data_IF_941065239161
#
_entry.id   IF_941065239161
#
_cell.length_a   1.000
_cell.length_b   1.000
_cell.length_c   1.000
_cell.angle_alpha   90.00
_cell.angle_beta   90.00
_cell.angle_gamma   90.00
#
_symmetry.space_group_name_H-M   'P 1'
#
loop_
_entity.id
_entity.type
_entity.pdbx_description
1 polymer ?
#
# COMPACT_ATOMS: atom_id res chain seq x y z
N UNK A 1 -9.76 1.50 -14.93
CA UNK A 1 -10.78 1.65 -13.99
C UNK A 1 -10.73 2.69 -13.37
N UNK A 2 -9.39 2.72 -12.34
CA UNK A 2 -8.92 3.92 -11.17
C UNK A 2 -9.20 5.19 -12.48
N UNK A 3 -8.59 5.57 -13.61
CA UNK A 3 -8.35 6.62 -14.44
C UNK A 3 -10.01 6.85 -15.00
N UNK A 4 -11.06 6.32 -14.82
CA UNK A 4 -12.30 6.51 -15.02
C UNK A 4 -13.39 7.17 -14.12
N UNK A 5 -12.77 6.81 -12.96
CA UNK A 5 -13.39 7.44 -11.71
C UNK A 5 -12.50 8.62 -11.52
N UNK A 6 -11.43 9.25 -12.26
CA UNK A 6 -10.50 10.72 -12.36
C UNK A 6 -9.18 10.12 -11.28
N UNK A 7 -8.90 9.19 -10.91
CA UNK A 7 -8.10 9.11 -10.30
C UNK A 7 -6.24 9.32 -11.15
N UNK A 8 -5.59 9.34 -10.88
CA UNK A 8 -4.23 9.05 -11.48
C UNK A 8 -3.60 7.75 -11.14
N UNK A 9 -3.60 7.15 -11.96
CA UNK A 9 -2.50 5.83 -12.57
C UNK A 9 -1.49 5.58 -13.11
N UNK A 10 -0.72 4.55 -12.82
CA UNK A 10 0.34 4.29 -13.36
C UNK A 10 1.03 2.85 -13.43
N UNK A 11 1.47 2.31 -14.67
CA UNK A 11 1.77 1.08 -14.50
C UNK A 11 2.92 0.55 -13.28
N UNK A 12 3.58 1.44 -12.55
CA UNK A 12 4.65 0.99 -12.35
C UNK A 12 4.78 1.99 -11.06
N UNK A 13 5.66 2.08 -10.09
CA UNK A 13 6.17 3.38 -8.88
C UNK A 13 7.08 4.06 -9.78
N UNK A 14 7.05 3.94 -10.80
CA UNK A 14 8.34 5.27 -11.21
C UNK A 14 7.04 6.69 -12.10
N UNK A 15 6.13 6.10 -12.27
CA UNK A 15 4.71 6.86 -12.65
C UNK A 15 4.54 8.11 -11.32
N UNK A 16 4.97 7.34 -9.87
CA UNK A 16 4.55 8.54 -9.34
C UNK A 16 5.38 9.83 -9.22
N UNK A 17 5.06 10.92 -9.19
CA UNK A 17 6.12 11.68 -9.27
C UNK A 17 6.65 11.68 -7.69
N UNK A 18 8.07 12.88 -7.98
CA UNK A 18 9.21 12.51 -7.05
C UNK A 18 9.02 13.36 -6.09
N UNK A 19 8.37 14.61 -6.12
CA UNK A 19 7.55 15.32 -4.73
C UNK A 19 6.58 14.72 -4.44
N UNK A 20 5.96 13.17 -4.62
CA UNK A 20 4.95 12.94 -3.62
C UNK A 20 5.02 12.54 -2.11
N UNK A 21 4.34 13.47 -1.51
CA UNK A 21 4.24 12.72 0.02
C UNK A 21 3.24 12.46 0.50
N UNK A 22 2.75 11.31 0.17
CA UNK A 22 1.16 10.43 0.62
C UNK A 22 1.25 10.24 2.27
N UNK A 23 0.17 10.56 2.67
CA UNK A 23 -0.30 10.50 3.83
C UNK A 23 -0.27 8.97 4.27
N UNK A 24 -0.73 8.11 3.19
CA UNK A 24 -1.07 6.86 3.29
C UNK A 24 -1.09 5.80 2.14
N UNK A 25 -0.71 4.63 1.95
CA UNK A 25 -0.01 4.02 0.69
C UNK A 25 -0.91 2.51 1.28
N UNK A 26 -1.84 2.55 0.58
CA UNK A 26 -2.69 0.84 0.69
C UNK A 26 -1.79 0.18 -0.09
N UNK A 27 -1.35 -1.31 0.58
CA UNK A 27 -1.07 -2.11 -0.24
C UNK A 27 -1.92 -3.26 -0.71
N UNK A 28 -2.91 -3.21 -1.74
CA UNK A 28 -3.44 -4.15 -1.98
C UNK A 28 -3.60 -5.34 -3.17
N UNK A 29 -2.12 -5.67 -3.36
CA UNK A 29 -1.36 -6.65 -3.89
C UNK A 29 -2.18 -8.10 -3.61
N UNK A 30 -1.96 -9.19 -4.32
CA UNK A 30 -1.78 -10.59 -3.72
C UNK A 30 -0.78 -10.80 -2.85
N UNK A 31 -0.74 -11.99 -1.78
CA UNK A 31 0.46 -12.62 -1.39
C UNK A 31 1.46 -12.56 -1.44
N UNK A 32 1.75 -13.40 -2.81
CA UNK A 32 2.78 -14.15 -3.31
C UNK A 32 3.56 -12.69 -4.00
N UNK A 33 3.12 -11.84 -4.83
CA UNK A 33 3.84 -10.39 -5.16
C UNK A 33 4.51 -9.07 -4.32
N UNK A 34 4.21 -9.44 -2.65
CA UNK A 34 4.08 -8.31 -2.15
C UNK A 34 5.28 -7.86 -1.74
N UNK A 35 6.50 -8.78 -1.78
CA UNK A 35 8.05 -8.65 -1.62
C UNK A 35 8.49 -7.56 -2.98
N UNK A 36 8.22 -8.13 -3.97
CA UNK A 36 9.07 -7.10 -5.23
C UNK A 36 7.88 -6.01 -5.36
N UNK A 37 6.76 -6.09 -5.15
CA UNK A 37 5.94 -4.91 -5.38
C UNK A 37 6.13 -3.44 -4.04
N UNK A 38 6.59 -4.05 -3.17
CA UNK A 38 6.34 -3.20 -1.89
C UNK A 38 8.25 -1.95 -1.98
N UNK A 39 9.04 -3.30 -2.19
CA UNK A 39 10.13 -2.87 -2.75
C UNK A 39 10.36 -1.50 -3.08
N UNK A 40 9.83 -1.14 -4.09
CA UNK A 40 9.46 -0.21 -4.85
C UNK A 40 9.49 1.28 -4.52
N UNK A 41 8.52 0.82 -3.12
CA UNK A 41 8.09 2.16 -2.66
C UNK A 41 8.84 2.82 -1.47
N UNK A 42 10.02 1.85 -0.79
CA UNK A 42 10.98 2.80 0.05
C UNK A 42 11.19 3.46 0.08
N UNK A 43 10.96 4.81 -0.72
CA UNK A 43 10.98 6.02 -0.86
C UNK A 43 10.15 6.89 -0.04
N UNK A 44 9.26 6.13 0.62
CA UNK A 44 7.99 6.87 1.66
C UNK A 44 8.14 6.24 2.96
N UNK A 45 9.71 5.98 3.31
CA UNK A 45 10.11 5.59 4.92
C UNK A 45 10.10 6.44 5.87
N UNK A 46 10.09 7.19 5.77
CA UNK A 46 10.43 8.46 6.52
C UNK A 46 9.77 8.66 7.56
N UNK A 47 8.99 7.93 8.09
CA UNK A 47 7.85 8.17 9.01
C UNK A 47 6.55 8.81 8.59
N UNK A 48 6.41 9.80 7.18
CA UNK A 48 5.14 10.42 6.85
C UNK A 48 4.34 9.74 6.26
N UNK A 49 4.52 8.95 5.62
CA UNK A 49 3.27 7.66 4.92
C UNK A 49 2.84 6.83 5.60
N UNK A 50 2.18 6.63 5.88
CA UNK A 50 1.77 5.35 6.97
C UNK A 50 1.19 4.45 5.82
N UNK A 51 1.56 2.84 5.62
CA UNK A 51 1.49 1.69 5.31
C UNK A 51 0.19 0.95 5.58
N UNK A 52 -0.86 0.68 5.26
CA UNK A 52 -1.58 -0.04 5.14
C UNK A 52 -1.95 -1.28 4.28
N UNK A 53 -1.45 -2.96 4.79
CA UNK A 53 -1.73 -3.72 4.00
C UNK A 53 -3.29 -4.28 4.44
N UNK A 54 -3.72 -4.67 3.07
CA UNK A 54 -5.21 -5.41 3.13
C UNK A 54 -4.58 -6.86 2.56
N UNK A 55 -3.40 -7.14 2.47
CA UNK A 55 -3.22 -8.48 2.09
C UNK A 55 -3.39 -9.49 3.15
N UNK A 56 -4.10 -10.80 2.84
CA UNK A 56 -4.46 -11.80 3.98
C UNK A 56 -3.19 -12.63 4.31
N UNK A 57 -2.96 -12.81 5.23
CA UNK A 57 -1.60 -13.84 5.69
C UNK A 57 -0.03 -13.26 5.42
N UNK A 58 -0.10 -11.97 5.59
CA UNK A 58 1.19 -11.25 5.29
C UNK A 58 1.26 -10.63 6.55
N UNK A 59 2.07 -10.90 7.41
CA UNK A 59 2.53 -10.47 9.10
C UNK A 59 3.48 -9.30 8.75
N UNK A 60 3.02 -8.17 9.88
CA UNK A 60 3.64 -6.77 9.78
C UNK A 60 4.76 -7.02 9.73
N UNK A 61 5.55 -7.76 10.22
CA UNK A 61 7.07 -8.14 10.01
C UNK A 61 7.88 -8.09 8.98
N UNK A 62 7.03 -8.59 7.67
CA UNK A 62 7.10 -8.67 6.68
C UNK A 62 7.33 -7.12 5.52
N UNK A 63 6.48 -6.49 6.10
CA UNK A 63 6.52 -5.21 5.58
C UNK A 63 7.68 -4.37 6.04
N UNK A 64 7.71 -4.79 7.83
CA UNK A 64 9.32 -4.10 8.37
C UNK A 64 10.24 -4.36 7.53
N UNK A 65 10.54 -5.68 7.34
CA UNK A 65 11.62 -6.10 6.92
C UNK A 65 12.08 -5.31 5.49
N UNK A 66 11.07 -5.14 4.31
CA UNK A 66 11.16 -4.74 3.34
C UNK A 66 11.15 -3.06 3.43
N UNK A 67 10.65 -2.05 4.07
CA UNK A 67 10.28 -0.59 4.14
C UNK A 67 11.09 -0.51 5.11
N UNK A 68 11.94 -0.73 5.97
CA UNK A 68 12.73 -0.45 7.20
C UNK A 68 11.68 0.02 8.26
N UNK A 69 13.07 0.39 9.15
CA UNK A 69 11.92 0.56 10.55
C UNK A 69 11.58 2.02 10.93
N UNK A 70 11.46 3.17 10.26
CA UNK A 70 10.99 4.10 10.09
C UNK A 70 9.66 4.00 9.56
N UNK A 71 9.03 3.33 8.68
CA UNK A 71 7.68 3.35 7.96
C UNK A 71 6.43 2.39 8.91
N UNK A 72 5.55 3.23 9.11
CA UNK A 72 4.28 3.10 10.01
C UNK A 72 3.65 1.88 9.38
N UNK A 73 3.27 0.59 9.54
CA UNK A 73 2.42 -0.28 9.24
C UNK A 73 1.52 -0.63 9.82
N UNK A 74 0.41 -0.53 9.26
CA UNK A 74 -1.04 -1.42 9.82
C UNK A 74 -1.30 -2.14 8.90
N UNK A 75 -2.10 -3.42 9.53
CA UNK A 75 -2.98 -4.33 8.81
C UNK A 75 -4.08 -4.40 9.05
N UNK A 76 -5.07 -4.09 7.99
CA UNK A 76 -6.55 -4.64 8.09
C UNK A 76 -7.04 -5.98 7.45
N UNK A 77 -7.49 -6.30 7.26
CA UNK A 77 -8.09 -7.27 6.73
C UNK A 77 -9.93 -7.23 5.79
N UNK A 78 -10.15 -6.02 5.25
CA UNK A 78 -11.39 -6.39 4.80
C UNK A 78 -12.18 -6.91 4.11
N UNK A 79 -13.77 -6.66 3.99
CA UNK A 79 -13.74 -7.79 3.27
C UNK A 79 -14.73 -7.07 1.76
N UNK A 80 -15.80 -8.14 1.25
CA UNK A 80 -16.08 -6.65 -0.14
C UNK A 80 -17.38 -6.55 -0.11
N UNK A 81 -18.17 -6.68 0.82
CA UNK A 81 -19.04 -5.56 1.34
C UNK A 81 -18.54 -3.90 1.50
N UNK A 82 -17.67 -3.87 2.13
CA UNK A 82 -16.45 -2.58 1.88
C UNK A 82 -16.65 -1.80 0.68
N UNK A 83 -17.31 -2.54 -0.44
CA UNK A 83 -17.52 -1.49 -1.50
C UNK A 83 -19.13 -0.80 -1.37
N UNK A 84 -19.14 -1.13 -0.81
CA UNK A 84 -20.97 -0.88 -0.52
C UNK A 84 -20.98 -0.19 0.65
N UNK A 85 -19.73 0.45 1.94
CA UNK A 85 -20.15 0.88 3.01
C UNK A 85 -20.67 -0.04 3.73
N UNK A 86 -20.69 -1.28 3.77
CA UNK A 86 -21.21 -2.62 4.34
C UNK A 86 -20.05 -3.41 4.85
N UNK A 87 -18.87 -3.12 5.26
CA UNK A 87 -17.57 -3.42 5.81
C UNK A 87 -17.98 -3.88 6.93
N UNK A 88 -17.03 -4.79 7.95
CA UNK A 88 -17.50 -5.29 9.32
C UNK A 88 -16.15 -5.36 9.66
#
# INVERSE_FOLDING_TARGET
>A
RAEALGCNAASDAGGIPADAVPALAVIAVKPQVIRDVTAAYKRFNDGRTTFLSIAAGTPVATFEAILGDRAPVVRCMPNTPAAIGKGM
#
